data_IF_262653599461
#
_entry.id   IF_262653599461
#
_cell.length_a   1.000
_cell.length_b   1.000
_cell.length_c   1.000
_cell.angle_alpha   90.00
_cell.angle_beta   90.00
_cell.angle_gamma   90.00
#
_symmetry.space_group_name_H-M   'P 1'
#
loop_
_entity.id
_entity.type
_entity.pdbx_description
1 polymer ?
#
# COMPACT_ATOMS: atom_id res chain seq x y z
N UNK A 1 7.78 7.90 -22.76
CA UNK A 1 6.31 7.27 -22.32
C UNK A 1 5.97 7.16 -21.40
N UNK A 2 4.94 7.57 -20.56
CA UNK A 2 5.35 7.75 -19.26
C UNK A 2 4.71 6.21 -18.55
N UNK A 3 5.52 5.68 -17.88
CA UNK A 3 5.61 4.32 -16.92
C UNK A 3 4.74 4.21 -15.68
N UNK A 4 4.12 3.15 -15.70
CA UNK A 4 3.24 2.66 -14.93
C UNK A 4 3.81 2.13 -13.73
N UNK A 5 3.58 2.79 -12.75
CA UNK A 5 4.37 2.30 -11.09
C UNK A 5 3.21 1.43 -10.24
N UNK A 6 3.25 0.61 -9.91
CA UNK A 6 2.69 -0.33 -8.86
C UNK A 6 3.79 -0.36 -7.11
N UNK A 7 3.05 0.40 -6.35
CA UNK A 7 4.15 0.36 -5.00
C UNK A 7 3.01 -0.44 -4.02
N UNK A 8 4.25 -1.24 -3.45
CA UNK A 8 3.32 -2.45 -2.65
C UNK A 8 3.95 -1.95 -1.49
N UNK A 9 2.99 -1.39 -0.14
CA UNK A 9 3.48 -1.70 1.08
C UNK A 9 3.41 -2.77 1.94
N UNK A 10 4.75 -3.49 2.42
CA UNK A 10 5.13 -4.62 3.13
C UNK A 10 4.81 -4.44 4.51
N UNK A 11 4.34 -5.06 5.48
CA UNK A 11 4.22 -5.14 6.65
C UNK A 11 5.78 -5.76 7.28
N UNK A 12 6.48 -5.64 7.84
CA UNK A 12 7.39 -6.25 8.88
C UNK A 12 7.00 -7.86 8.83
N UNK A 13 7.86 -8.82 8.30
CA UNK A 13 7.68 -10.31 8.53
C UNK A 13 7.93 -10.90 9.91
N UNK A 14 7.30 -10.16 10.72
CA UNK A 14 7.54 -10.62 12.23
C UNK A 14 8.62 -10.66 13.23
N UNK A 15 9.91 -10.78 12.06
CA UNK A 15 11.16 -10.56 12.75
C UNK A 15 12.09 -9.23 13.18
N UNK A 16 12.22 -9.19 14.29
CA UNK A 16 12.92 -8.15 14.86
C UNK A 16 11.89 -7.36 15.63
N UNK A 17 10.80 -7.86 16.27
CA UNK A 17 9.80 -7.48 17.26
C UNK A 17 10.38 -7.10 19.04
N UNK A 18 10.34 -6.46 19.46
CA UNK A 18 10.97 -6.61 20.82
C UNK A 18 10.72 -7.04 21.85
N UNK A 19 11.61 -8.06 22.61
CA UNK A 19 11.61 -9.55 23.29
C UNK A 19 10.23 -9.91 23.38
N UNK A 20 9.66 -11.02 22.87
CA UNK A 20 8.56 -11.76 23.02
C UNK A 20 8.19 -11.70 24.79
N UNK A 21 6.75 -11.84 24.91
CA UNK A 21 6.45 -12.09 26.19
C UNK A 21 5.76 -13.74 25.87
N UNK A 22 6.11 -14.27 26.72
CA UNK A 22 6.64 -15.66 26.87
C UNK A 22 5.00 -16.62 26.52
N UNK A 23 4.12 -15.59 27.59
CA UNK A 23 2.67 -16.06 27.60
C UNK A 23 2.00 -15.69 26.00
N UNK A 24 2.06 -15.06 25.11
CA UNK A 24 1.76 -14.48 24.07
C UNK A 24 2.38 -15.03 22.80
N UNK A 25 3.28 -16.26 22.41
CA UNK A 25 4.46 -16.56 21.64
C UNK A 25 3.31 -17.19 20.29
N UNK A 26 2.62 -17.97 20.59
CA UNK A 26 1.91 -18.72 19.88
C UNK A 26 0.43 -18.19 18.68
N UNK A 27 0.29 -17.27 19.53
CA UNK A 27 -1.14 -16.01 18.85
C UNK A 27 -0.10 -15.41 18.38
N UNK A 28 0.79 -15.01 18.30
CA UNK A 28 1.90 -13.87 17.57
C UNK A 28 2.40 -14.45 16.42
N UNK A 29 2.99 -16.11 16.77
CA UNK A 29 3.14 -16.58 15.64
C UNK A 29 2.33 -16.85 14.78
N UNK A 30 1.32 -17.33 14.51
CA UNK A 30 0.01 -17.51 14.01
C UNK A 30 -0.55 -16.08 13.10
N UNK A 31 -0.55 -14.95 14.00
CA UNK A 31 -0.55 -13.49 12.79
C UNK A 31 0.78 -13.27 12.60
N UNK A 32 1.75 -13.55 12.49
CA UNK A 32 2.19 -13.50 11.46
C UNK A 32 3.09 -14.18 10.50
N UNK A 33 2.33 -15.15 10.60
CA UNK A 33 2.25 -16.65 9.75
C UNK A 33 0.79 -15.92 8.57
N UNK A 34 -0.27 -15.75 9.29
CA UNK A 34 -1.39 -15.08 8.65
C UNK A 34 -0.65 -13.91 7.51
N UNK A 35 -0.36 -12.97 8.05
CA UNK A 35 0.51 -11.58 7.44
C UNK A 35 1.15 -12.52 6.43
N UNK A 36 1.99 -12.58 6.58
CA UNK A 36 2.94 -12.88 5.51
C UNK A 36 2.10 -13.90 4.59
N UNK A 37 1.15 -14.74 4.66
CA UNK A 37 0.29 -15.31 3.76
C UNK A 37 -0.12 -14.14 2.90
N UNK A 38 -0.92 -13.40 3.60
CA UNK A 38 -1.84 -12.07 2.68
C UNK A 38 -1.11 -11.33 2.20
N UNK A 39 0.49 -11.33 2.33
CA UNK A 39 1.68 -10.53 1.81
C UNK A 39 1.58 -11.21 0.43
N UNK A 40 2.17 -12.41 0.47
CA UNK A 40 2.45 -13.07 -0.42
C UNK A 40 1.22 -13.12 -2.10
N UNK A 41 0.11 -13.13 -0.85
CA UNK A 41 -1.28 -13.34 -2.00
C UNK A 41 -1.14 -11.87 -2.88
N UNK A 42 -1.13 -10.63 -2.19
CA UNK A 42 -1.00 -9.52 -3.18
C UNK A 42 0.22 -9.55 -3.54
N UNK A 43 1.33 -9.93 -3.54
CA UNK A 43 2.68 -10.05 -4.26
C UNK A 43 2.45 -10.86 -5.84
N UNK A 44 1.67 -12.13 -5.42
CA UNK A 44 1.43 -12.74 -6.18
C UNK A 44 -0.04 -12.22 -7.58
N UNK A 45 -0.90 -11.33 -7.34
CA UNK A 45 -1.98 -10.89 -7.96
C UNK A 45 -1.22 -9.17 -8.61
N UNK A 46 0.15 -9.07 -7.90
CA UNK A 46 0.65 -7.90 -8.41
C UNK A 46 1.36 -7.77 -9.84
N UNK A 47 2.35 -9.37 -9.54
CA UNK A 47 3.28 -10.12 -10.64
C UNK A 47 2.62 -10.09 -12.25
N UNK A 48 1.36 -10.24 -12.31
CA UNK A 48 1.03 -10.02 -13.88
C UNK A 48 0.22 -8.31 -14.44
N UNK A 49 0.36 -7.80 -13.15
CA UNK A 49 -0.03 -6.52 -13.64
C UNK A 49 1.03 -5.75 -14.21
N UNK A 50 0.28 -5.26 -15.76
CA UNK A 50 1.20 -4.09 -16.71
C UNK A 50 2.31 -3.02 -16.22
N UNK A 51 2.94 -3.15 -15.24
CA UNK A 51 3.37 -1.87 -14.87
C UNK A 51 4.93 -2.45 -13.96
N UNK A 52 5.49 -1.45 -13.99
CA UNK A 52 6.92 -1.81 -12.81
C UNK A 52 6.25 -1.64 -11.40
N UNK A 53 7.39 -2.45 -11.05
CA UNK A 53 6.62 -3.39 -9.64
C UNK A 53 7.86 -2.74 -8.43
N UNK A 54 7.43 -2.51 -6.97
CA UNK A 54 8.56 -1.87 -6.37
C UNK A 54 7.52 -2.44 -4.84
N UNK A 55 8.65 -3.22 -3.99
CA UNK A 55 7.83 -3.59 -3.02
C UNK A 55 8.71 -2.74 -1.53
N UNK A 56 7.97 -1.81 -1.05
CA UNK A 56 8.54 -1.07 0.01
C UNK A 56 8.70 -1.74 1.67
N UNK A 57 9.72 -1.65 2.16
CA UNK A 57 10.14 -2.21 3.25
C UNK A 57 10.85 -1.12 4.29
N UNK A 58 10.53 -1.93 5.85
CA UNK A 58 11.52 -1.27 6.60
C UNK A 58 12.82 -1.74 6.91
N UNK A 59 12.91 -2.57 6.32
CA UNK A 59 14.61 -3.28 6.97
C UNK A 59 15.12 -4.19 5.66
N UNK A 60 16.14 -4.01 5.86
CA UNK A 60 17.10 -5.06 4.42
C UNK A 60 17.12 -6.50 4.72
N UNK A 61 16.58 -6.74 5.96
CA UNK A 61 17.01 -8.23 6.24
C UNK A 61 15.73 -9.09 6.32
N UNK A 62 14.48 -8.35 6.67
CA UNK A 62 13.14 -9.39 6.32
C UNK A 62 12.82 -9.77 5.18
N UNK A 63 13.79 -9.66 4.15
CA UNK A 63 13.50 -10.06 2.59
C UNK A 63 14.46 -11.01 2.13
N UNK A 64 15.46 -11.94 3.20
CA UNK A 64 16.86 -12.32 3.16
C UNK A 64 16.20 -13.90 2.83
N UNK A 65 14.72 -14.14 2.18
CA UNK A 65 14.42 -15.58 1.38
C UNK A 65 14.08 -15.97 0.29
N UNK A 66 14.65 -15.79 -0.66
CA UNK A 66 14.58 -16.21 -1.83
C UNK A 66 13.07 -15.75 -2.76
N UNK A 67 12.36 -14.87 -2.39
CA UNK A 67 11.07 -14.31 -2.52
C UNK A 67 10.89 -12.63 -2.90
N UNK A 68 12.01 -12.17 -2.37
CA UNK A 68 11.73 -11.20 -3.81
C UNK A 68 12.02 -11.62 -4.98
N UNK A 69 10.92 -12.12 -5.30
CA UNK A 69 10.31 -13.05 -6.73
C UNK A 69 10.85 -12.18 -7.69
N UNK A 70 10.70 -12.57 -8.74
CA UNK A 70 11.33 -12.33 -9.84
C UNK A 70 9.99 -11.13 -10.77
N UNK A 71 10.73 -9.68 -10.72
CA UNK A 71 9.70 -9.23 -10.99
C UNK A 71 9.42 -8.05 -9.58
N UNK A 72 9.54 -8.15 -8.94
CA UNK A 72 9.89 -6.77 -7.99
C UNK A 72 10.88 -6.14 -7.65
N UNK A 73 11.20 -4.97 -7.62
CA UNK A 73 12.34 -3.75 -7.23
C UNK A 73 12.13 -3.81 -5.53
N UNK A 74 12.98 -3.62 -4.90
CA UNK A 74 12.74 -3.53 -3.52
C UNK A 74 13.41 -2.35 -3.06
N UNK A 75 12.15 -1.48 -1.85
CA UNK A 75 12.73 0.14 -1.91
C UNK A 75 12.51 0.15 -0.44
N UNK A 76 13.52 0.53 0.45
CA UNK A 76 13.67 0.87 1.10
C UNK A 76 13.07 2.14 1.92
N UNK A 77 11.98 2.05 3.09
CA UNK A 77 11.17 3.11 2.81
C UNK A 77 11.89 4.16 3.38
N UNK A 78 11.70 5.82 3.26
CA UNK A 78 13.12 6.63 3.54
C UNK A 78 12.14 6.92 5.17
N UNK A 79 13.14 7.40 6.07
CA UNK A 79 13.01 8.03 7.52
C UNK A 79 12.33 9.06 7.15
N UNK A 80 11.04 9.11 7.64
CA UNK A 80 10.33 10.48 7.91
C UNK A 80 9.62 10.09 9.37
N UNK A 81 9.00 11.76 9.75
CA UNK A 81 8.40 12.12 10.93
C UNK A 81 7.22 11.45 10.89
N UNK A 82 6.51 10.95 9.74
CA UNK A 82 4.86 10.45 9.70
C UNK A 82 4.57 9.56 8.65
N UNK A 83 3.77 9.25 8.54
CA UNK A 83 3.14 8.12 7.38
C UNK A 83 3.32 9.03 5.90
N UNK A 84 2.34 10.58 6.23
CA UNK A 84 1.99 11.54 5.10
C UNK A 84 3.66 11.48 4.69
N UNK A 85 4.27 12.18 5.05
CA UNK A 85 5.70 12.72 4.73
C UNK A 85 6.83 11.60 4.97
N UNK A 86 6.29 10.29 4.71
CA UNK A 86 6.96 8.79 4.12
C UNK A 86 6.38 9.15 2.82
N UNK A 87 4.82 8.46 2.62
CA UNK A 87 4.04 8.88 1.08
C UNK A 87 4.63 9.76 0.30
N UNK A 88 4.73 10.64 0.73
CA UNK A 88 5.43 12.05 -0.18
C UNK A 88 6.55 11.73 -0.83
N UNK A 89 7.41 11.23 -0.02
CA UNK A 89 8.80 11.26 -0.46
C UNK A 89 8.80 10.17 -1.21
N UNK A 90 7.86 9.15 -1.15
CA UNK A 90 8.19 8.06 -2.24
C UNK A 90 7.41 8.28 -3.54
N UNK A 91 6.28 9.04 -3.53
CA UNK A 91 5.53 9.26 -4.57
C UNK A 91 6.70 9.91 -5.68
N UNK A 92 7.20 11.52 -4.58
CA UNK A 92 7.93 12.63 -5.35
C UNK A 92 9.29 11.83 -5.89
N UNK A 93 9.68 10.66 -5.00
CA UNK A 93 10.94 10.30 -5.65
C UNK A 93 10.50 9.41 -7.20
N UNK A 94 9.33 8.50 -7.01
CA UNK A 94 8.70 7.76 -8.10
C UNK A 94 8.58 8.86 -9.22
N UNK A 95 8.21 9.63 -9.34
CA UNK A 95 7.77 10.75 -10.11
C UNK A 95 9.47 11.43 -10.63
N UNK A 96 10.30 11.42 -10.22
CA UNK A 96 11.60 11.75 -10.54
C UNK A 96 12.16 10.53 -11.72
N UNK A 97 12.28 9.49 -10.82
CA UNK A 97 12.47 8.36 -11.71
C UNK A 97 11.58 7.81 -13.30
N UNK A 98 10.55 9.50 -13.38
CA UNK A 98 10.21 8.95 -14.19
C UNK A 98 8.59 8.36 -14.59
N UNK A 99 8.11 7.51 -13.26
CA UNK A 99 7.08 6.83 -13.27
C UNK A 99 5.48 7.47 -13.09
N UNK A 100 4.84 7.61 -13.84
CA UNK A 100 3.45 7.86 -13.97
C UNK A 100 2.48 6.85 -14.61
N UNK A 101 1.19 6.60 -14.14
CA UNK A 101 0.67 6.83 -12.83
C UNK A 101 1.43 6.26 -12.18
N UNK A 102 0.75 6.42 -10.71
CA UNK A 102 1.31 5.61 -9.36
C UNK A 102 0.49 4.91 -8.85
N UNK A 103 0.07 3.73 -8.57
CA UNK A 103 -0.49 3.27 -7.66
C UNK A 103 0.11 2.72 -6.46
N UNK A 104 -0.42 3.06 -5.47
CA UNK A 104 0.16 2.53 -3.71
C UNK A 104 -0.60 1.45 -3.26
N UNK A 105 -0.79 0.78 -3.05
CA UNK A 105 -1.77 -0.52 -2.36
C UNK A 105 -1.01 -1.55 -0.82
N UNK A 106 -1.70 -1.10 -0.03
CA UNK A 106 -1.09 -1.62 1.52
C UNK A 106 -1.43 -3.39 1.05
N UNK A 107 -0.44 -4.39 1.52
CA UNK A 107 -0.58 -5.88 1.28
C UNK A 107 -1.34 -6.53 2.29
N UNK A 108 -1.94 -5.46 3.00
CA UNK A 108 -2.85 -6.35 4.24
C UNK A 108 -4.54 -6.45 3.50
N UNK A 109 -4.91 -6.92 2.66
CA UNK A 109 -6.33 -6.88 1.87
C UNK A 109 -6.05 -8.19 1.19
N UNK A 110 -6.48 -9.30 1.47
CA UNK A 110 -6.89 -10.56 1.23
C UNK A 110 -7.59 -10.25 -0.71
N UNK A 111 -8.62 -9.65 -0.50
CA UNK A 111 -9.26 -9.47 -1.85
C UNK A 111 -8.88 -8.78 -2.80
N UNK A 112 -7.12 -8.19 -2.72
CA UNK A 112 -6.65 -7.68 -3.66
C UNK A 112 -5.98 -8.78 -4.86
N UNK A 113 -6.58 -7.96 -6.49
CA UNK A 113 -6.66 -9.08 -7.50
C UNK A 113 -6.13 -8.46 -8.33
N UNK A 114 -5.37 -9.28 -9.49
CA UNK A 114 -4.90 -8.10 -10.72
C UNK A 114 -6.03 -7.78 -11.24
N UNK A 115 -6.77 -8.02 -11.78
CA UNK A 115 -8.08 -7.41 -12.46
C UNK A 115 -8.22 -5.86 -11.74
N UNK A 116 -8.15 -5.91 -10.53
CA UNK A 116 -8.78 -4.52 -9.89
C UNK A 116 -7.30 -3.69 -9.55
N UNK A 117 -6.53 -4.36 -9.37
CA UNK A 117 -4.80 -3.36 -9.63
C UNK A 117 -4.84 -2.82 -10.78
N UNK A 118 -5.43 -3.34 -12.24
CA UNK A 118 -5.31 -3.04 -13.67
C UNK A 118 -6.49 -2.29 -13.53
N UNK A 119 -7.75 -2.11 -13.54
CA UNK A 119 -8.43 -1.13 -12.98
C UNK A 119 -8.29 0.19 -12.52
N UNK A 120 -7.61 0.09 -10.95
CA UNK A 120 -6.97 1.25 -10.68
C UNK A 120 -6.20 2.18 -11.67
N UNK A 121 -5.19 1.57 -12.48
CA UNK A 121 -4.56 2.21 -13.21
C UNK A 121 -5.63 2.42 -14.63
N UNK A 122 -6.43 1.83 -14.93
CA UNK A 122 -7.05 2.00 -16.17
C UNK A 122 -8.34 3.45 -15.72
N UNK A 123 -8.37 3.61 -14.52
CA UNK A 123 -9.48 4.52 -13.99
C UNK A 123 -8.94 5.61 -13.63
N UNK A 124 -6.76 5.91 -13.95
CA UNK A 124 -6.55 7.03 -13.69
C UNK A 124 -6.04 7.51 -15.43
N UNK A 125 -6.31 6.82 -16.39
CA UNK A 125 -6.93 7.20 -17.87
C UNK A 125 -7.41 8.18 -17.19
N UNK A 126 -8.88 8.95 -16.72
CA UNK A 126 -10.05 9.63 -16.76
C UNK A 126 -9.85 10.11 -15.72
N UNK A 127 -9.15 10.10 -14.47
CA UNK A 127 -9.42 10.74 -13.24
C UNK A 127 -7.69 10.58 -12.60
N UNK A 128 -7.69 12.06 -11.90
CA UNK A 128 -7.03 12.36 -11.34
C UNK A 128 -6.13 11.47 -10.03
N UNK A 129 -7.34 10.76 -9.06
CA UNK A 129 -7.45 10.68 -7.94
C UNK A 129 -8.06 9.14 -8.65
N UNK A 130 -7.43 8.14 -7.71
CA UNK A 130 -8.11 6.50 -7.49
C UNK A 130 -7.99 6.45 -5.83
N UNK A 131 -9.15 5.87 -5.54
CA UNK A 131 -9.17 5.41 -4.31
C UNK A 131 -9.84 3.91 -3.85
N UNK A 132 -8.85 2.93 -3.23
CA UNK A 132 -9.76 1.85 -3.26
C UNK A 132 -10.08 1.79 -1.83
N UNK A 133 -11.26 1.91 -1.20
CA UNK A 133 -12.34 1.94 -0.22
C UNK A 133 -11.78 0.88 0.78
N UNK A 134 -11.95 0.68 1.64
CA UNK A 134 -11.70 -0.68 3.24
C UNK A 134 -12.43 0.23 4.29
N UNK A 135 -13.01 -1.31 4.93
CA UNK A 135 -13.89 -1.25 6.06
C UNK A 135 -13.37 -0.22 7.35
N UNK A 136 -14.43 0.46 8.02
CA UNK A 136 -14.11 1.37 9.32
C UNK A 136 -13.20 2.55 8.56
N UNK A 137 -13.88 3.59 7.91
CA UNK A 137 -13.60 4.73 6.54
C UNK A 137 -11.60 4.75 6.73
N UNK A 138 -11.29 3.23 6.32
CA UNK A 138 -9.80 3.47 5.75
C UNK A 138 -9.80 3.09 4.37
N UNK A 139 -8.58 3.26 3.60
CA UNK A 139 -8.60 2.87 1.95
C UNK A 139 -7.33 1.62 2.00
N UNK A 140 -7.06 0.66 1.14
CA UNK A 140 -6.19 -0.05 0.92
C UNK A 140 -5.61 0.46 -0.44
N UNK A 141 -5.70 1.47 -1.34
CA UNK A 141 -5.29 1.87 -2.12
C UNK A 141 -5.67 3.58 -2.73
N UNK A 142 -4.24 3.77 -3.33
CA UNK A 142 -4.23 5.15 -3.51
C UNK A 142 -3.77 5.30 -4.93
N UNK A 143 -4.20 5.49 -5.95
CA UNK A 143 -3.46 5.80 -7.21
C UNK A 143 -3.84 7.58 -7.33
N UNK A 144 -2.58 7.94 -7.76
CA UNK A 144 -2.10 9.40 -8.14
C UNK A 144 -1.46 9.23 -10.05
N UNK A 145 -1.92 10.42 -10.72
CA UNK A 145 -1.71 10.64 -11.58
C UNK A 145 -0.24 11.97 -11.75
N UNK A 146 -0.23 12.55 -10.77
CA UNK A 146 1.06 13.44 -10.27
C UNK A 146 0.82 13.90 -9.06
N UNK A 147 1.63 14.34 -8.14
CA UNK A 147 2.23 14.46 -6.74
C UNK A 147 1.20 16.02 -6.37
N UNK A 148 -0.02 15.40 -5.50
CA UNK A 148 -0.47 16.55 -4.84
C UNK A 148 -0.27 16.46 -3.08
N UNK A 149 0.23 17.55 -3.27
CA UNK A 149 1.02 17.87 -1.64
C UNK A 149 -0.13 17.69 -0.63
N UNK A 150 -1.30 17.80 -0.55
CA UNK A 150 -2.42 17.58 0.17
C UNK A 150 -3.12 16.73 0.49
N UNK A 151 -2.63 15.54 -0.04
CA UNK A 151 -2.91 14.21 0.28
C UNK A 151 -1.99 14.21 1.23
N UNK A 152 -0.91 14.03 1.27
CA UNK A 152 -0.15 13.72 2.46
C UNK A 152 0.15 14.70 3.51
N UNK A 153 -0.29 15.83 3.63
CA UNK A 153 -0.51 16.67 4.91
C UNK A 153 -1.58 16.33 5.49
N UNK A 154 -3.00 16.47 4.77
CA UNK A 154 -4.19 16.66 5.28
C UNK A 154 -5.01 15.14 5.46
N UNK A 155 -4.09 14.40 4.43
CA UNK A 155 -5.21 12.78 5.09
C UNK A 155 -4.89 12.50 6.34
N UNK A 156 -6.00 11.84 7.05
CA UNK A 156 -5.56 11.00 8.39
C UNK A 156 -4.99 9.81 8.27
N UNK A 157 -4.04 9.77 7.56
CA UNK A 157 -3.14 8.23 6.84
C UNK A 157 -3.15 7.02 8.58
N UNK A 158 -3.76 6.04 8.00
CA UNK A 158 -3.55 5.09 9.52
C UNK A 158 -5.06 5.25 10.52
N UNK A 159 -5.95 6.47 10.25
CA UNK A 159 -7.16 6.23 10.65
C UNK A 159 -8.69 6.10 10.27
N UNK A 160 -9.90 5.71 11.01
CA UNK A 160 -10.62 5.79 10.54
C UNK A 160 -11.64 6.96 9.69
N UNK A 161 -10.93 7.80 9.54
CA UNK A 161 -11.48 8.80 8.97
C UNK A 161 -10.46 8.95 7.87
N UNK A 162 -9.28 8.32 7.20
CA UNK A 162 -8.65 8.58 6.36
C UNK A 162 -8.72 8.74 4.92
N UNK A 163 -10.68 7.59 4.38
CA UNK A 163 -11.30 8.23 3.03
C UNK A 163 -11.83 9.54 3.28
N UNK A 164 -12.35 9.35 4.17
CA UNK A 164 -13.09 10.90 4.22
C UNK A 164 -12.72 12.20 4.04
N UNK A 165 -11.17 11.79 4.66
CA UNK A 165 -10.32 13.10 4.59
C UNK A 165 -9.31 13.07 3.14
N UNK A 166 -9.75 12.45 2.74
CA UNK A 166 -8.80 11.95 0.87
C UNK A 166 -10.22 11.97 0.23
N UNK A 167 -10.76 12.28 0.27
CA UNK A 167 -12.48 12.40 -0.53
C UNK A 167 -12.22 13.90 -0.40
N UNK A 168 -12.18 14.50 0.55
CA UNK A 168 -12.01 15.98 1.31
C UNK A 168 -11.62 16.96 0.48
N UNK A 169 -10.46 16.22 0.35
CA UNK A 169 -8.79 16.60 -0.30
C UNK A 169 -8.95 17.03 -1.89
N UNK A 170 -9.48 15.92 -2.45
CA UNK A 170 -10.07 15.47 -3.81
C UNK A 170 -10.65 16.79 -4.08
N UNK A 171 -11.82 16.90 -3.19
CA UNK A 171 -12.95 17.72 -3.65
C UNK A 171 -12.33 19.33 -3.12
N UNK A 172 -11.48 19.49 -2.41
CA UNK A 172 -10.98 21.05 -2.50
C UNK A 172 -10.07 21.69 -3.23
N UNK A 173 -9.42 20.54 -3.92
CA UNK A 173 -8.45 20.49 -5.13
C UNK A 173 -8.91 20.46 -6.24
N UNK A 174 -10.38 20.33 -6.91
CA UNK A 174 -11.03 20.22 -7.33
C UNK A 174 -10.70 18.90 -8.72
N UNK A 175 -10.27 17.90 -7.58
CA UNK A 175 -9.88 16.76 -8.41
C UNK A 175 -10.83 15.67 -8.81
N UNK A 176 -10.41 15.47 -10.31
CA UNK A 176 -11.59 14.10 -10.54
C UNK A 176 -10.87 12.63 -9.85
N UNK A 177 -12.22 12.32 -9.15
CA UNK A 177 -11.55 10.99 -8.51
C UNK A 177 -12.61 9.81 -8.34
N UNK A 178 -12.18 8.59 -9.18
CA UNK A 178 -12.86 7.34 -8.96
C UNK A 178 -12.84 6.64 -7.87
N UNK A 179 -13.24 5.60 -7.65
CA UNK A 179 -13.22 4.74 -6.22
C UNK A 179 -13.55 3.28 -7.05
N UNK A 180 -12.94 2.37 -6.35
CA UNK A 180 -12.91 1.09 -6.40
C UNK A 180 -14.07 0.54 -5.39
N UNK A 181 -14.14 -1.14 -5.84
CA UNK A 181 -14.94 -1.87 -4.62
C UNK A 181 -14.01 -1.87 -3.21
N UNK A 182 -15.08 -1.38 -2.28
CA UNK A 182 -14.40 -1.81 -1.06
C UNK A 182 -13.82 -2.89 -0.56
N UNK A 183 -12.91 -3.54 0.11
CA UNK A 183 -12.21 -4.53 0.31
C UNK A 183 -12.44 -4.40 1.99
N UNK A 184 -12.20 -5.89 2.14
CA UNK A 184 -11.85 -5.92 3.96
C UNK A 184 -10.64 -5.89 4.10
N UNK A 185 -10.40 -5.08 5.43
CA UNK A 185 -8.85 -5.03 6.05
C UNK A 185 -8.66 -6.31 6.73
N UNK A 186 -7.63 -7.27 6.97
CA UNK A 186 -7.12 -7.81 7.71
C UNK A 186 -6.62 -6.88 8.87
N UNK A 187 -7.92 -7.32 10.60
CA UNK A 187 -7.11 -6.56 11.19
C UNK A 187 -6.41 -7.12 12.00
N UNK A 188 -5.15 -6.51 12.73
CA UNK A 188 -4.32 -6.74 13.56
C UNK A 188 -4.64 -7.42 14.76
N UNK A 189 -5.79 -7.60 15.17
CA UNK A 189 -6.35 -8.29 16.07
C UNK A 189 -7.04 -9.91 15.96
N UNK A 190 -7.67 -9.82 14.44
CA UNK A 190 -7.97 -11.34 14.01
C UNK A 190 -7.17 -12.39 13.90
N UNK A 191 -6.06 -11.58 13.60
CA UNK A 191 -4.99 -12.80 13.47
C UNK A 191 -4.38 -13.70 14.62
N UNK A 192 -5.20 -13.22 15.97
CA UNK A 192 -5.34 -14.22 17.11
C UNK A 192 -6.46 -15.18 17.20
N UNK A 193 -7.07 -15.80 16.09
CA UNK A 193 -8.76 -16.50 16.32
C UNK A 193 -8.08 -17.94 16.22
#
# INVERSE_FOLDING_TARGET
MSKRLLLIMAHPLAQGQPAMDPSLVGEQEKSALAMEHITKLALAAALPVDAHRRICHTTSNDLENDTIQEGFEAVALPAAPDTGSLLQALFAQSLIDGFSPIVLVNSCCPGITTALLEEAFQQLEQHDVVLGPAQAGQFYLLGLNYLVPDFFTQVGWGTQTALASAQEVARQQELTLALLPSLDLVPEQDLSQ
#
